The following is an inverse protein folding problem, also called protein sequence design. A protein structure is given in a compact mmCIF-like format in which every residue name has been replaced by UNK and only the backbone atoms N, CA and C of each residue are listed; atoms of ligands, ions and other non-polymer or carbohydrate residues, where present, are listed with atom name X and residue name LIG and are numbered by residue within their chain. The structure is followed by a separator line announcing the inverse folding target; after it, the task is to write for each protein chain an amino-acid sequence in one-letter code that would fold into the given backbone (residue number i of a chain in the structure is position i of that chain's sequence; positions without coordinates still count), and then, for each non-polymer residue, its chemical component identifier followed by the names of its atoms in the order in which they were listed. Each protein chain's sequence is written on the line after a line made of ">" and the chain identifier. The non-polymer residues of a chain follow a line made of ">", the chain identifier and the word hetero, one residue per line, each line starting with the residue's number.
data_IF_219212627335
#
_entry.id   IF_219212627335
#
_cell.length_a   1.000
_cell.length_b   1.000
_cell.length_c   1.000
_cell.angle_alpha   90.00
_cell.angle_beta   90.00
_cell.angle_gamma   90.00
#
_symmetry.space_group_name_H-M   'P 1'
#
loop_
_entity.id
_entity.type
_entity.pdbx_description
1 polymer ?
#
# COMPACT_ATOMS: atom_id res chain seq x y z
N UNK A 1 8.58 -2.81 -36.60
CA UNK A 1 8.99 -1.48 -35.03
C UNK A 1 8.03 -2.52 -33.76
N UNK A 2 6.61 -2.44 -34.40
CA UNK A 2 5.78 -2.77 -33.58
C UNK A 2 5.97 -4.33 -32.93
N UNK A 3 6.66 -4.82 -33.18
CA UNK A 3 7.23 -5.68 -32.31
C UNK A 3 7.89 -5.42 -31.10
N UNK A 4 8.45 -4.38 -31.12
CA UNK A 4 9.70 -4.14 -29.42
C UNK A 4 8.38 -3.32 -28.99
N UNK A 5 7.22 -2.70 -29.52
CA UNK A 5 6.47 -1.64 -28.09
C UNK A 5 5.69 -2.85 -27.79
N UNK A 6 5.30 -4.33 -28.51
CA UNK A 6 4.56 -4.80 -27.46
C UNK A 6 5.22 -5.35 -26.85
N UNK A 7 6.56 -5.89 -26.87
CA UNK A 7 7.20 -6.64 -25.38
C UNK A 7 7.59 -5.94 -24.53
N UNK A 8 7.56 -4.56 -24.70
CA UNK A 8 7.63 -3.49 -23.51
C UNK A 8 6.64 -3.27 -22.88
N UNK A 9 5.68 -3.52 -23.64
CA UNK A 9 3.86 -3.55 -22.96
C UNK A 9 3.88 -3.96 -21.95
N UNK A 10 4.11 -5.60 -22.72
CA UNK A 10 3.43 -6.52 -22.03
C UNK A 10 5.18 -6.60 -20.70
N UNK A 11 6.14 -6.23 -20.66
CA UNK A 11 7.28 -6.39 -19.38
C UNK A 11 6.77 -5.66 -18.85
N UNK A 12 6.08 -3.87 -18.79
CA UNK A 12 5.87 -3.20 -18.12
C UNK A 12 4.19 -3.91 -16.87
N UNK A 13 3.89 -4.02 -18.34
CA UNK A 13 2.09 -5.34 -17.08
C UNK A 13 2.67 -6.24 -16.17
N UNK A 14 3.75 -7.02 -16.77
CA UNK A 14 4.12 -7.56 -15.53
C UNK A 14 5.00 -7.60 -14.68
N UNK A 15 5.57 -6.56 -14.80
CA UNK A 15 6.64 -5.41 -13.77
C UNK A 15 5.05 -4.82 -12.49
N UNK A 16 3.74 -4.57 -13.11
CA UNK A 16 2.94 -4.05 -12.60
C UNK A 16 2.41 -4.65 -11.79
N UNK A 17 2.17 -5.99 -12.44
CA UNK A 17 1.58 -6.96 -11.64
C UNK A 17 2.15 -7.76 -10.58
N UNK A 18 3.67 -7.44 -11.06
CA UNK A 18 4.78 -8.43 -10.32
C UNK A 18 4.43 -7.57 -8.51
N UNK A 19 4.85 -6.74 -8.75
CA UNK A 19 5.03 -5.52 -7.85
C UNK A 19 3.56 -5.40 -6.95
N UNK A 20 2.33 -5.11 -7.43
CA UNK A 20 1.31 -5.85 -6.91
C UNK A 20 1.12 -6.55 -5.80
N UNK A 21 1.43 -8.08 -6.43
CA UNK A 21 1.42 -9.34 -5.76
C UNK A 21 2.50 -9.74 -4.86
N UNK A 22 3.73 -8.99 -5.24
CA UNK A 22 4.61 -8.74 -3.91
C UNK A 22 4.26 -7.85 -2.90
N UNK A 23 3.48 -6.59 -2.98
CA UNK A 23 3.01 -5.68 -2.02
C UNK A 23 2.10 -6.21 -1.07
N UNK A 24 0.96 -6.97 -1.83
CA UNK A 24 -0.58 -7.87 -1.44
C UNK A 24 0.52 -9.14 -0.30
N UNK A 25 1.39 -9.54 -0.75
CA UNK A 25 2.59 -10.81 0.18
C UNK A 25 2.64 -10.15 1.15
N UNK A 26 3.68 -9.10 1.10
CA UNK A 26 4.24 -8.73 2.35
C UNK A 26 3.16 -7.88 3.21
N UNK A 27 2.67 -7.62 2.61
CA UNK A 27 1.25 -6.80 3.61
C UNK A 27 0.14 -7.72 4.32
N UNK A 28 0.05 -9.01 3.46
CA UNK A 28 -1.63 -9.33 3.88
C UNK A 28 -2.29 -8.77 3.79
N UNK A 29 -3.68 -9.46 4.78
CA UNK A 29 -4.63 -8.95 4.99
C UNK A 29 -5.17 -8.25 5.95
N UNK A 30 -4.04 -8.33 6.64
CA UNK A 30 -4.02 -7.71 8.02
C UNK A 30 -3.00 -5.77 7.83
N UNK A 31 -2.21 -5.98 6.80
CA UNK A 31 -1.51 -5.09 6.49
C UNK A 31 -2.52 -3.99 5.75
N UNK A 32 -3.72 -4.27 4.97
CA UNK A 32 -4.33 -3.65 4.05
C UNK A 32 -5.71 -3.17 5.47
N UNK A 33 -5.97 -3.93 6.10
CA UNK A 33 -7.02 -3.27 7.22
C UNK A 33 -6.80 -2.55 7.64
N UNK A 34 -4.93 -2.70 8.20
CA UNK A 34 -4.78 -1.47 9.18
C UNK A 34 -4.52 0.07 8.38
N UNK A 35 -4.48 0.23 7.02
CA UNK A 35 -4.29 1.05 6.20
C UNK A 35 -5.95 1.49 6.02
N UNK A 36 -6.56 1.06 5.85
CA UNK A 36 -7.87 1.28 5.55
C UNK A 36 -8.27 2.21 7.45
N UNK A 37 -7.62 1.27 8.52
CA UNK A 37 -8.10 1.79 9.53
C UNK A 37 -7.67 3.32 10.00
N UNK A 38 -5.97 3.48 9.34
CA UNK A 38 -5.20 4.60 9.33
C UNK A 38 -6.24 5.46 8.41
N UNK A 39 -6.28 5.42 7.12
CA UNK A 39 -6.83 6.00 6.46
C UNK A 39 -8.60 6.87 6.81
N UNK A 40 -9.28 5.93 7.64
CA UNK A 40 -10.71 6.27 8.13
C UNK A 40 -10.27 7.22 8.68
N UNK A 41 -9.36 7.12 10.47
CA UNK A 41 -8.96 8.05 11.13
C UNK A 41 -8.47 9.81 10.47
N UNK A 42 -8.18 9.55 9.21
CA UNK A 42 -7.67 11.04 9.09
C UNK A 42 -8.54 11.93 8.53
N UNK A 43 -8.51 13.24 8.83
CA UNK A 43 -9.29 14.26 8.83
C UNK A 43 -9.04 15.45 7.99
N UNK A 44 -9.24 16.69 8.04
CA UNK A 44 -8.56 17.57 7.12
C UNK A 44 -7.13 18.16 8.15
N UNK A 45 -7.42 18.18 9.54
CA UNK A 45 -6.32 19.09 10.11
C UNK A 45 -5.49 17.89 10.67
N UNK A 46 -5.84 16.81 10.82
CA UNK A 46 -4.95 15.90 11.37
C UNK A 46 -4.64 14.27 10.39
N UNK A 47 -3.55 14.00 10.28
CA UNK A 47 -3.39 12.29 9.88
C UNK A 47 -4.30 11.62 10.75
N UNK A 48 -4.12 10.39 10.33
CA UNK A 48 -4.93 9.22 10.83
C UNK A 48 -3.54 8.81 11.84
N UNK A 49 -2.70 8.64 11.75
CA UNK A 49 -1.92 8.15 13.09
C UNK A 49 -1.87 9.16 13.92
N UNK A 50 -2.17 10.54 14.11
CA UNK A 50 -2.28 11.50 15.22
C UNK A 50 -3.45 11.60 16.06
N UNK A 51 -4.08 10.90 15.01
CA UNK A 51 -5.49 10.70 15.72
C UNK A 51 -6.10 9.21 16.03
N UNK A 52 -5.18 8.11 15.89
CA UNK A 52 -5.01 7.24 16.16
C UNK A 52 -4.20 7.32 17.29
N UNK A 53 -3.75 8.05 17.59
CA UNK A 53 -2.78 8.22 19.22
C UNK A 53 -3.77 8.79 20.38
N UNK A 54 -4.65 9.58 19.45
CA UNK A 54 -5.71 10.80 20.04
C UNK A 54 -6.54 9.33 20.75
N UNK A 55 -6.63 9.11 20.24
CA UNK A 55 -8.42 8.18 20.23
C UNK A 55 -7.82 6.38 20.92
N UNK A 56 -6.02 6.11 21.33
CA UNK A 56 -5.33 4.98 22.02
C UNK A 56 -5.41 3.93 20.70
N UNK A 57 -5.41 3.76 19.75
CA UNK A 57 -5.36 2.88 18.62
C UNK A 57 -3.99 2.95 18.22
N UNK A 58 -3.68 1.60 18.53
CA UNK A 58 -1.90 1.46 17.91
C UNK A 58 -2.19 1.03 16.59
N UNK A 59 -1.55 1.77 15.92
CA UNK A 59 -1.17 1.71 14.24
C UNK A 59 0.06 1.17 14.33
N UNK A 60 0.84 0.16 13.97
CA UNK A 60 1.76 -0.73 13.45
C UNK A 60 2.45 0.03 11.77
N UNK A 61 2.97 1.24 12.09
CA UNK A 61 3.54 1.55 10.55
C UNK A 61 4.92 0.61 10.32
N UNK A 62 5.38 0.05 11.10
CA UNK A 62 6.39 -1.22 10.01
C UNK A 62 5.41 -1.78 9.15
N UNK A 63 4.58 -2.08 9.60
CA UNK A 63 3.36 -2.83 8.09
C UNK A 63 3.84 -2.23 6.43
N UNK A 64 3.75 -1.12 6.68
CA UNK A 64 3.54 0.31 5.38
C UNK A 64 4.41 0.07 4.93
N UNK A 65 5.97 0.06 5.56
CA UNK A 65 7.41 0.51 5.45
C UNK A 65 7.71 -0.89 4.76
N UNK A 66 8.49 -1.16 3.54
CA UNK A 66 9.45 -1.83 2.94
C UNK A 66 10.45 -1.95 3.58
N UNK A 67 11.12 -2.86 3.96
CA UNK A 67 12.52 -2.94 4.95
C UNK A 67 13.76 -2.70 4.07
#
# INVERSE_FOLDING_TARGET
>A
MESQQANREELHERARNRGGQTRKEQMGREGYQEMGRKGGLSTMDKSGVERAEEEGIDIDESKFKNK
#
